data_IF_124008902199
#
_entry.id   IF_124008902199
#
_cell.length_a   1.000
_cell.length_b   1.000
_cell.length_c   1.000
_cell.angle_alpha   90.00
_cell.angle_beta   90.00
_cell.angle_gamma   90.00
#
_symmetry.space_group_name_H-M   'P 1'
#
loop_
_entity.id
_entity.type
_entity.pdbx_description
1 polymer ?
#
# COMPACT_ATOMS: atom_id res chain seq x y z
N UNK A 1 6.72 9.70 -3.32
CA UNK A 1 5.55 9.08 -2.87
C UNK A 1 4.45 10.17 -2.88
N UNK A 2 3.78 11.15 -1.95
CA UNK A 2 2.52 11.65 -2.12
C UNK A 2 2.53 12.37 -2.99
N UNK A 3 4.06 12.88 -3.21
CA UNK A 3 4.22 13.89 -4.25
C UNK A 3 4.02 13.01 -5.80
N UNK A 4 3.59 11.89 -6.18
CA UNK A 4 3.19 11.67 -7.22
C UNK A 4 2.18 11.31 -7.38
N UNK A 5 1.15 11.26 -6.22
CA UNK A 5 -0.14 11.24 -6.44
C UNK A 5 -0.86 12.77 -6.65
N UNK A 6 -0.23 13.81 -6.20
CA UNK A 6 -0.48 15.06 -6.35
C UNK A 6 -0.02 15.80 -7.92
N UNK A 7 -1.46 16.30 -8.59
CA UNK A 7 -1.32 16.28 -10.11
C UNK A 7 -1.28 17.68 -9.87
N UNK A 8 -1.02 18.47 -11.12
CA UNK A 8 -1.05 20.10 -10.87
C UNK A 8 -2.39 20.75 -10.90
N UNK A 9 -3.16 20.03 -11.37
CA UNK A 9 -4.70 20.52 -11.31
C UNK A 9 -5.22 20.42 -9.31
N UNK A 10 -4.54 19.82 -9.34
CA UNK A 10 -4.84 19.08 -7.49
C UNK A 10 -4.20 20.37 -6.66
N UNK A 11 -3.25 21.19 -6.90
CA UNK A 11 -2.03 21.93 -5.90
C UNK A 11 -3.34 23.16 -5.64
N UNK A 12 -3.99 24.21 -6.74
CA UNK A 12 -4.91 24.90 -6.38
C UNK A 12 -6.20 24.42 -5.76
N UNK A 13 -6.42 23.07 -5.24
CA UNK A 13 -7.51 22.93 -4.36
C UNK A 13 -6.90 22.81 -3.24
N UNK A 14 -5.51 22.28 -2.99
CA UNK A 14 -4.52 22.02 -1.67
C UNK A 14 -4.56 23.14 -1.41
N UNK A 15 -4.44 24.10 -2.11
CA UNK A 15 -4.13 25.30 -1.26
C UNK A 15 -5.30 25.95 -0.16
N UNK A 16 -6.18 25.46 -0.44
CA UNK A 16 -7.35 25.63 0.68
C UNK A 16 -8.02 24.70 1.76
N UNK A 17 -6.28 23.40 1.96
CA UNK A 17 -6.39 22.55 3.09
C UNK A 17 -5.58 23.04 4.11
N UNK A 18 -6.24 23.80 5.13
CA UNK A 18 -6.35 24.04 6.46
C UNK A 18 -5.59 22.83 7.60
N UNK A 19 -6.52 21.68 7.33
CA UNK A 19 -5.78 20.82 8.56
C UNK A 19 -5.91 19.46 7.84
N UNK A 20 -5.28 18.68 8.46
CA UNK A 20 -5.39 17.30 8.15
C UNK A 20 -5.12 16.39 9.91
N UNK A 21 -6.40 15.51 10.27
CA UNK A 21 -7.02 14.92 11.62
C UNK A 21 -6.88 13.87 11.57
N UNK A 22 -6.27 13.31 12.74
CA UNK A 22 -6.43 11.88 12.83
C UNK A 22 -7.98 11.37 13.90
N UNK A 23 -8.82 11.09 13.80
CA UNK A 23 -9.97 10.78 14.80
C UNK A 23 -10.32 9.03 15.00
N UNK A 24 -9.77 8.67 16.37
CA UNK A 24 -10.23 7.20 16.54
C UNK A 24 -11.58 7.15 16.87
N UNK A 25 -11.74 6.05 16.62
CA UNK A 25 -13.75 5.74 17.05
C UNK A 25 -13.51 5.74 18.41
N UNK A 26 -14.88 5.67 19.14
CA UNK A 26 -15.24 6.09 20.53
C UNK A 26 -15.21 4.45 21.14
N UNK A 27 -14.75 4.58 22.76
CA UNK A 27 -14.79 3.58 22.95
C UNK A 27 -17.06 2.65 22.66
N UNK A 28 -16.65 1.22 22.61
CA UNK A 28 -18.06 0.87 22.24
C UNK A 28 -18.28 0.55 20.64
N UNK A 29 -17.45 1.47 19.85
CA UNK A 29 -18.30 1.39 18.31
C UNK A 29 -16.44 0.12 17.94
N UNK A 30 -17.52 -0.17 16.44
CA UNK A 30 -16.28 -0.67 15.68
C UNK A 30 -14.93 0.17 15.99
N UNK A 31 -13.98 -0.94 15.88
CA UNK A 31 -12.45 0.19 16.22
C UNK A 31 -12.14 0.87 14.70
N UNK A 32 -11.88 1.80 14.43
CA UNK A 32 -11.64 2.23 13.46
C UNK A 32 -10.79 3.80 13.39
N UNK A 33 -10.54 4.02 12.91
CA UNK A 33 -9.64 5.79 12.52
C UNK A 33 -10.02 6.43 11.17
N UNK A 34 -10.42 7.72 11.64
CA UNK A 34 -10.71 8.57 10.22
C UNK A 34 -9.52 9.30 9.86
N UNK A 35 -9.56 9.65 8.63
CA UNK A 35 -8.41 10.85 8.47
C UNK A 35 -9.35 11.93 7.75
N UNK A 36 -9.46 13.14 8.64
CA UNK A 36 -10.66 13.95 8.55
C UNK A 36 -9.45 15.23 7.69
N UNK A 37 -9.93 15.69 5.99
CA UNK A 37 -9.16 16.63 5.97
C UNK A 37 -9.93 17.77 5.93
N UNK A 38 -9.81 19.14 6.52
CA UNK A 38 -10.43 20.43 6.97
C UNK A 38 -9.78 21.29 5.77
N UNK A 39 -10.80 21.80 4.81
CA UNK A 39 -10.60 22.85 3.83
C UNK A 39 -11.27 24.41 4.03
N UNK A 40 -11.21 25.07 3.98
CA UNK A 40 -11.44 26.39 3.79
C UNK A 40 -12.58 26.66 2.99
N UNK A 41 -13.88 27.71 3.40
CA UNK A 41 -14.67 27.77 1.89
C UNK A 41 -13.95 28.08 -0.06
N UNK A 42 -14.18 27.16 -0.57
CA UNK A 42 -13.39 27.06 -2.21
C UNK A 42 -14.34 27.04 -3.02
N UNK A 43 -13.70 27.69 -4.45
CA UNK A 43 -14.46 27.49 -5.96
C UNK A 43 -14.82 25.95 -6.15
N UNK A 44 -14.18 24.46 -5.50
CA UNK A 44 -13.88 23.65 -6.10
C UNK A 44 -15.05 22.57 -6.07
N UNK A 45 -15.32 22.51 -4.53
CA UNK A 45 -16.55 22.02 -4.24
C UNK A 45 -17.13 21.72 -2.39
N UNK A 46 -18.08 21.99 -2.21
CA UNK A 46 -18.89 22.46 -0.88
C UNK A 46 -18.76 21.70 0.28
N UNK A 47 -17.55 21.01 0.69
CA UNK A 47 -17.60 20.05 1.60
C UNK A 47 -16.63 20.88 2.47
N UNK A 48 -16.49 21.18 3.66
CA UNK A 48 -15.84 21.88 4.50
C UNK A 48 -14.96 20.64 5.06
N UNK A 49 -15.49 19.38 4.89
CA UNK A 49 -14.29 18.37 5.46
C UNK A 49 -14.39 17.11 4.30
N UNK A 50 -13.25 16.52 3.97
CA UNK A 50 -12.95 15.30 3.34
C UNK A 50 -12.82 14.31 4.36
N UNK A 51 -13.09 13.06 4.27
CA UNK A 51 -12.81 12.03 5.33
C UNK A 51 -12.29 10.20 4.25
N UNK A 52 -11.57 9.99 5.20
CA UNK A 52 -11.15 8.67 4.68
C UNK A 52 -11.34 8.05 5.97
N UNK A 53 -12.49 6.64 5.92
CA UNK A 53 -11.83 5.89 7.21
C UNK A 53 -11.28 4.52 7.03
N UNK A 54 -10.61 4.23 8.30
CA UNK A 54 -10.37 2.74 7.68
C UNK A 54 -10.80 1.82 9.49
N UNK A 55 -11.19 0.96 9.07
CA UNK A 55 -11.80 -0.08 9.55
C UNK A 55 -10.80 -0.63 10.12
N UNK A 56 -10.68 -1.47 11.25
CA UNK A 56 -10.23 -1.83 11.97
C UNK A 56 -10.30 -3.35 12.82
N UNK A 57 -9.68 -4.81 12.38
CA UNK A 57 -9.75 -6.09 13.49
C UNK A 57 -9.16 -5.98 14.45
N UNK A 58 -9.42 -5.99 15.90
CA UNK A 58 -8.20 -6.05 16.51
C UNK A 58 -8.46 -7.19 17.12
N UNK A 59 -9.50 -8.23 17.03
CA UNK A 59 -10.02 -9.26 17.88
C UNK A 59 -9.05 -10.47 16.81
N UNK A 60 -8.50 -11.42 17.43
CA UNK A 60 -8.21 -12.56 16.84
C UNK A 60 -9.18 -13.71 15.89
N UNK A 61 -8.83 -14.33 14.73
CA UNK A 61 -9.81 -15.04 14.00
C UNK A 61 -9.94 -16.32 14.94
N UNK A 62 -11.19 -16.58 14.81
CA UNK A 62 -11.57 -17.66 15.83
C UNK A 62 -11.32 -18.94 15.00
N UNK A 63 -11.05 -19.03 13.97
CA UNK A 63 -10.82 -20.32 13.15
C UNK A 63 -9.46 -20.47 13.09
N UNK A 64 -8.50 -19.46 13.27
CA UNK A 64 -6.85 -19.63 13.40
C UNK A 64 -5.96 -17.90 13.89
N UNK A 65 -6.71 -18.28 15.45
CA UNK A 65 -6.31 -17.45 16.51
C UNK A 65 -4.59 -17.04 16.52
N UNK A 66 -4.27 -17.91 16.12
CA UNK A 66 -2.28 -17.85 16.21
C UNK A 66 -1.79 -16.73 15.21
N UNK A 67 -2.56 -16.67 14.04
CA UNK A 67 -2.42 -15.61 12.75
C UNK A 67 -2.77 -14.07 13.11
N UNK A 68 -2.96 -14.13 14.87
CA UNK A 68 -3.32 -12.68 15.18
C UNK A 68 -2.01 -12.23 15.56
N UNK A 69 -1.80 -11.11 14.23
CA UNK A 69 -0.42 -10.20 14.22
C UNK A 69 -0.52 -8.63 15.37
N UNK A 70 -1.75 -8.36 15.81
CA UNK A 70 -2.12 -7.09 16.12
C UNK A 70 -3.09 -6.79 15.49
N UNK A 71 -3.62 -5.13 15.66
CA UNK A 71 -4.72 -4.82 14.93
C UNK A 71 -4.39 -4.11 13.79
N UNK A 72 -5.09 -4.57 12.84
CA UNK A 72 -5.45 -4.60 11.10
C UNK A 72 -6.03 -4.15 10.44
N UNK A 73 -6.29 -3.32 9.48
CA UNK A 73 -7.34 -2.35 8.55
C UNK A 73 -7.78 -3.53 7.99
N UNK A 74 -9.17 -3.64 7.91
CA UNK A 74 -9.82 -4.78 7.32
C UNK A 74 -10.65 -4.34 5.61
N UNK A 75 -10.43 -2.73 5.87
CA UNK A 75 -11.86 -2.16 5.15
C UNK A 75 -11.01 -0.85 5.35
N UNK A 76 -11.87 -0.11 4.10
CA UNK A 76 -11.60 1.69 3.92
C UNK A 76 -13.02 2.33 3.34
N UNK A 77 -13.26 3.29 3.88
CA UNK A 77 -14.38 3.64 2.97
C UNK A 77 -13.75 5.39 2.87
N UNK A 78 -14.07 5.99 1.88
CA UNK A 78 -14.34 7.14 1.68
C UNK A 78 -15.82 8.04 1.95
N UNK A 79 -15.25 9.42 1.14
CA UNK A 79 -16.39 10.23 1.12
C UNK A 79 -16.86 10.85 -0.47
N UNK A 80 -18.13 11.10 -0.58
CA UNK A 80 -18.36 11.95 -1.66
C UNK A 80 -18.18 13.34 -1.57
N UNK A 81 -17.35 13.71 -2.99
CA UNK A 81 -16.97 14.87 -2.84
C UNK A 81 -17.92 16.04 -3.74
N UNK A 82 -18.54 16.51 -3.24
CA UNK A 82 -19.73 17.49 -3.89
C UNK A 82 -19.07 18.70 -4.77
N UNK A 83 -18.60 18.18 -5.81
CA UNK A 83 -18.05 19.29 -6.72
C UNK A 83 -18.86 20.44 -7.31
N UNK A 84 -18.35 21.10 -7.30
CA UNK A 84 -19.01 22.37 -8.16
C UNK A 84 -19.11 22.22 -9.75
N UNK A 85 -19.54 22.76 -10.69
CA UNK A 85 -19.78 22.58 -11.60
C UNK A 85 -18.96 23.08 -12.46
N UNK A 86 -18.27 21.99 -13.53
CA UNK A 86 -16.83 21.97 -14.09
C UNK A 86 -15.75 22.09 -13.28
N UNK A 87 -15.95 21.78 -11.77
CA UNK A 87 -14.57 21.32 -10.99
C UNK A 87 -14.02 19.74 -10.64
N UNK A 88 -14.99 19.45 -11.37
CA UNK A 88 -14.31 17.63 -10.46
C UNK A 88 -13.19 17.99 -11.93
N UNK A 89 -11.95 17.07 -10.98
CA UNK A 89 -10.67 17.24 -11.60
C UNK A 89 -10.29 15.46 -11.75
N UNK A 90 -10.94 14.86 -10.99
CA UNK A 90 -11.15 13.52 -10.82
C UNK A 90 -11.92 12.57 -12.16
N UNK A 91 -12.26 13.24 -13.21
CA UNK A 91 -12.89 12.92 -14.28
C UNK A 91 -12.51 13.98 -15.47
N UNK A 92 -12.10 13.29 -16.61
CA UNK A 92 -11.73 13.97 -17.70
C UNK A 92 -13.32 13.38 -18.94
N UNK A 93 -13.33 14.95 -19.34
CA UNK A 93 -14.81 14.48 -20.79
C UNK A 93 -14.27 14.62 -21.85
N UNK A 94 -14.12 13.61 -22.78
CA UNK A 94 -13.44 13.20 -23.61
C UNK A 94 -14.76 13.50 -24.40
N UNK A 95 -15.18 14.40 -25.51
CA UNK A 95 -15.97 14.44 -27.17
C UNK A 95 -15.72 14.04 -27.93
N UNK A 96 -16.34 13.04 -28.32
CA UNK A 96 -16.23 12.34 -29.88
C UNK A 96 -17.58 12.24 -30.64
N UNK A 97 -16.53 12.84 -31.92
CA UNK A 97 -18.00 13.31 -32.74
C UNK A 97 -17.95 11.94 -33.35
N UNK A 98 -19.78 12.11 -33.50
CA UNK A 98 -20.31 10.52 -34.18
C UNK A 98 -21.16 11.18 -35.63
N UNK A 99 -20.64 11.03 -36.52
CA UNK A 99 -21.14 10.94 -38.11
C UNK A 99 -22.25 10.04 -38.25
N UNK A 100 -23.68 10.58 -38.14
CA UNK A 100 -24.73 9.52 -38.77
C UNK A 100 -24.80 9.30 -39.74
N UNK A 101 -24.92 7.95 -40.52
CA UNK A 101 -24.63 7.36 -41.84
C UNK A 101 -25.67 8.00 -42.66
N UNK A 102 -26.76 8.14 -42.03
CA UNK A 102 -28.49 8.52 -43.10
C UNK A 102 -28.70 9.80 -43.05
N UNK A 103 -28.30 10.85 -42.33
CA UNK A 103 -29.13 12.10 -42.47
C UNK A 103 -27.64 13.01 -42.56
N UNK A 104 -26.25 12.88 -42.69
CA UNK A 104 -25.23 13.66 -43.04
C UNK A 104 -25.45 14.51 -41.52
N UNK A 105 -25.52 14.43 -40.60
CA UNK A 105 -25.78 15.22 -39.81
C UNK A 105 -24.38 14.69 -38.21
N UNK A 106 -23.64 15.09 -37.64
CA UNK A 106 -22.50 15.10 -36.78
C UNK A 106 -23.22 15.53 -35.01
N UNK A 107 -23.51 14.73 -34.52
CA UNK A 107 -23.82 14.57 -33.42
C UNK A 107 -22.57 14.90 -32.74
N UNK A 108 -22.11 15.40 -31.37
CA UNK A 108 -20.93 15.32 -30.17
C UNK A 108 -22.06 14.56 -29.30
N UNK A 109 -20.69 13.28 -28.79
CA UNK A 109 -21.16 12.39 -28.08
C UNK A 109 -20.02 12.76 -26.61
N UNK A 110 -20.33 13.44 -25.48
CA UNK A 110 -19.67 13.50 -24.45
C UNK A 110 -19.35 12.35 -23.53
N UNK A 111 -18.51 11.78 -23.23
CA UNK A 111 -18.12 10.35 -22.57
C UNK A 111 -17.08 11.37 -21.31
N UNK A 112 -17.67 10.92 -19.80
CA UNK A 112 -16.63 11.18 -18.72
C UNK A 112 -15.78 9.56 -18.46
N UNK A 113 -14.41 10.10 -18.48
CA UNK A 113 -13.75 9.00 -18.11
C UNK A 113 -12.58 9.24 -16.80
N UNK A 114 -12.54 8.34 -15.80
CA UNK A 114 -11.35 9.13 -14.68
C UNK A 114 -10.48 9.27 -14.95
N UNK A 115 -9.87 10.53 -14.40
CA UNK A 115 -8.74 11.29 -14.46
C UNK A 115 -7.86 11.01 -13.46
N UNK A 116 -6.65 10.75 -13.26
CA UNK A 116 -5.49 10.72 -12.07
C UNK A 116 -5.91 12.11 -11.35
N UNK A 117 -5.45 11.69 -10.48
CA UNK A 117 -6.05 13.10 -9.24
C UNK A 117 -5.92 12.66 -7.46
N UNK A 118 -4.74 13.25 -6.84
CA UNK A 118 -5.02 13.17 -5.60
C UNK A 118 -6.84 12.31 -4.90
N UNK A 119 -7.48 13.52 -5.15
CA UNK A 119 -8.93 13.59 -4.56
C UNK A 119 -9.47 11.82 -4.80
N UNK A 120 -9.07 11.24 -6.04
CA UNK A 120 -9.06 9.61 -5.74
C UNK A 120 -8.96 8.41 -4.74
N UNK A 121 -8.30 9.17 -4.17
CA UNK A 121 -8.03 8.93 -2.53
C UNK A 121 -9.04 8.57 -1.69
N UNK A 122 -10.31 9.53 -1.81
CA UNK A 122 -11.73 9.58 -1.27
C UNK A 122 -12.59 8.83 -2.27
N UNK A 123 -12.37 7.95 -2.96
CA UNK A 123 -13.13 7.44 -3.79
C UNK A 123 -12.50 5.79 -3.53
N UNK A 124 -12.23 5.01 -2.51
CA UNK A 124 -11.04 3.93 -2.64
C UNK A 124 -12.01 2.90 -3.52
N UNK A 125 -11.56 2.04 -4.05
CA UNK A 125 -12.11 0.44 -4.83
C UNK A 125 -12.25 -0.28 -3.61
N UNK A 126 -13.80 -0.30 -3.76
CA UNK A 126 -14.58 -1.64 -2.53
C UNK A 126 -14.17 -3.28 -3.44
N UNK A 127 -13.86 -3.59 -2.52
CA UNK A 127 -13.45 -5.16 -2.77
C UNK A 127 -14.48 -5.29 -3.10
N UNK A 128 -14.74 -5.97 -4.26
CA UNK A 128 -16.48 -6.48 -5.10
C UNK A 128 -16.43 -7.89 -3.41
N UNK A 129 -17.27 -7.79 -2.67
CA UNK A 129 -17.58 -9.11 -1.80
C UNK A 129 -17.84 -10.01 -2.36
N UNK A 130 -17.82 -10.65 -3.46
CA UNK A 130 -18.12 -11.91 -4.64
C UNK A 130 -17.31 -12.82 -4.65
N UNK A 131 -16.08 -12.80 -4.23
CA UNK A 131 -15.07 -13.99 -4.53
C UNK A 131 -14.58 -13.94 -6.03
N UNK A 132 -14.64 -12.59 -6.67
CA UNK A 132 -13.63 -12.79 -7.59
C UNK A 132 -12.34 -12.02 -7.71
N UNK A 133 -11.31 -13.05 -7.60
CA UNK A 133 -9.96 -12.38 -7.32
C UNK A 133 -9.58 -11.25 -7.59
N UNK A 134 -9.67 -10.22 -7.01
CA UNK A 134 -9.31 -8.65 -7.13
C UNK A 134 -7.78 -8.66 -8.34
N UNK A 135 -8.26 -8.39 -9.68
CA UNK A 135 -7.25 -7.78 -10.57
C UNK A 135 -6.37 -7.24 -9.94
N UNK A 136 -4.94 -7.36 -10.75
CA UNK A 136 -3.46 -6.82 -10.08
C UNK A 136 -3.64 -5.22 -10.47
N UNK A 137 -4.53 -4.34 -10.64
CA UNK A 137 -4.61 -2.96 -10.33
C UNK A 137 -5.54 -2.12 -9.53
N UNK A 138 -6.65 -3.27 -8.84
CA UNK A 138 -7.15 -3.60 -7.82
C UNK A 138 -6.59 -3.20 -6.64
N UNK A 139 -5.11 -4.61 -6.82
CA UNK A 139 -4.31 -4.88 -5.80
C UNK A 139 -3.37 -3.50 -5.69
N UNK A 140 -2.57 -3.43 -6.69
CA UNK A 140 -1.75 -2.20 -6.45
C UNK A 140 -2.17 -0.60 -6.03
N UNK A 141 -3.84 -0.72 -6.17
CA UNK A 141 -4.77 0.82 -5.68
C UNK A 141 -4.80 0.55 -4.01
N UNK A 142 -4.67 -0.71 -3.58
CA UNK A 142 -4.83 -1.03 -2.43
C UNK A 142 -3.72 -1.20 -1.47
N UNK A 143 -2.72 -1.35 -1.95
CA UNK A 143 -1.16 -1.38 -1.67
C UNK A 143 -0.86 0.25 -2.01
N UNK A 144 -1.36 1.03 -2.49
CA UNK A 144 -0.74 2.39 -2.45
C UNK A 144 -1.71 2.91 -1.08
N UNK A 145 -2.74 2.06 -1.07
CA UNK A 145 -3.69 2.92 -0.37
C UNK A 145 -3.23 2.83 1.62
N UNK A 146 -2.82 1.62 1.59
CA UNK A 146 -1.99 1.17 2.80
C UNK A 146 -0.93 2.31 3.26
N UNK A 147 0.37 2.16 1.88
CA UNK A 147 1.09 3.28 2.26
C UNK A 147 0.91 5.09 2.75
N UNK A 148 -0.03 5.06 2.27
CA UNK A 148 -0.34 6.82 2.13
C UNK A 148 -1.31 6.76 3.25
N UNK A 149 -1.77 5.83 3.99
CA UNK A 149 -2.45 5.71 5.50
C UNK A 149 -1.85 5.53 6.31
N UNK A 150 -0.07 4.57 6.43
CA UNK A 150 0.48 4.65 6.91
C UNK A 150 1.34 6.16 7.43
N UNK A 151 1.70 6.65 6.02
CA UNK A 151 2.62 7.77 5.80
C UNK A 151 1.61 8.82 6.71
N UNK A 152 -0.22 9.03 6.12
CA UNK A 152 -0.32 10.33 7.00
C UNK A 152 -0.60 10.31 8.44
N UNK A 153 -0.79 8.98 8.87
CA UNK A 153 -1.28 8.72 10.61
C UNK A 153 0.57 8.47 11.26
N UNK A 154 1.03 8.27 11.04
CA UNK A 154 2.61 7.68 11.62
C UNK A 154 3.91 9.08 10.97
N UNK A 155 3.35 9.71 10.00
CA UNK A 155 4.94 10.63 9.50
C UNK A 155 4.18 12.06 9.70
N UNK A 156 3.14 12.07 8.54
CA UNK A 156 2.65 13.73 8.40
C UNK A 156 2.12 14.36 9.29
N UNK A 157 0.66 14.02 9.63
CA UNK A 157 -0.13 14.60 11.26
C UNK A 157 1.20 14.82 12.37
N UNK A 158 2.49 13.63 12.66
CA UNK A 158 2.71 13.99 13.82
C UNK A 158 3.85 15.01 13.80
N UNK A 159 4.41 14.55 12.45
CA UNK A 159 5.68 15.64 12.07
C UNK A 159 5.48 16.70 10.65
N UNK A 160 4.15 17.67 10.99
CA UNK A 160 3.86 18.15 10.12
C UNK A 160 4.45 19.56 9.54
N UNK A 161 5.17 19.81 10.73
CA UNK A 161 5.85 21.58 10.72
C UNK A 161 7.04 20.93 10.12
N UNK A 162 7.34 19.81 10.24
CA UNK A 162 8.96 19.27 9.46
C UNK A 162 8.71 18.81 8.23
N UNK A 163 7.89 18.27 7.89
CA UNK A 163 7.50 18.42 6.53
C UNK A 163 6.78 19.31 5.63
N UNK A 164 6.38 20.48 6.43
CA UNK A 164 6.53 21.68 5.60
C UNK A 164 7.76 22.79 5.70
N UNK A 165 8.77 22.89 7.05
CA UNK A 165 9.86 23.12 6.24
C UNK A 165 10.78 22.14 5.26
N UNK A 166 10.82 21.16 5.49
CA UNK A 166 11.89 19.99 4.49
C UNK A 166 12.83 19.37 5.35
N UNK A 167 12.93 19.64 6.70
CA UNK A 167 14.16 19.30 7.56
C UNK A 167 13.51 17.47 7.64
N UNK A 168 11.92 17.21 7.10
CA UNK A 168 11.48 15.44 7.26
C UNK A 168 11.99 14.58 6.28
N UNK A 169 12.29 15.25 5.32
CA UNK A 169 12.82 15.01 4.25
C UNK A 169 14.22 14.69 3.91
N UNK A 170 14.96 15.70 4.83
CA UNK A 170 16.81 16.16 4.45
C UNK A 170 17.13 14.52 5.21
N UNK A 171 16.26 14.45 6.53
CA UNK A 171 16.70 12.90 7.51
C UNK A 171 16.44 12.31 6.84
N UNK A 172 16.10 11.87 6.23
CA UNK A 172 15.69 10.32 5.33
C UNK A 172 16.89 10.29 4.40
N UNK A 173 16.96 11.20 3.53
CA UNK A 173 18.88 11.34 2.48
C UNK A 173 20.05 10.80 3.22
N UNK A 174 19.76 11.15 4.89
CA UNK A 174 21.52 11.29 5.67
C UNK A 174 21.58 10.19 6.52
N UNK A 175 20.42 9.05 6.00
CA UNK A 175 20.47 7.57 6.27
C UNK A 175 21.98 6.62 5.64
N UNK A 176 22.32 7.30 4.25
CA UNK A 176 22.90 6.43 3.02
C UNK A 176 24.19 6.86 3.38
N UNK A 177 25.11 7.84 3.69
CA UNK A 177 27.02 7.72 3.95
C UNK A 177 27.00 7.55 5.68
N UNK A 178 26.96 6.36 5.87
CA UNK A 178 27.74 5.64 7.18
C UNK A 178 27.98 4.48 7.52
N UNK A 179 28.31 3.63 6.46
CA UNK A 179 28.74 2.97 6.40
C UNK A 179 30.37 2.72 6.01
N UNK A 180 31.00 3.48 6.36
CA UNK A 180 32.56 3.26 6.32
C UNK A 180 33.21 2.21 7.37
N UNK A 181 33.42 1.34 6.45
CA UNK A 181 34.12 0.12 7.16
C UNK A 181 35.35 0.11 8.06
N UNK A 182 34.81 -1.13 9.39
CA UNK A 182 35.60 -1.56 10.33
C UNK A 182 36.33 -2.98 9.41
N UNK A 183 37.28 -2.58 8.65
CA UNK A 183 38.26 -3.74 8.64
C UNK A 183 39.03 -4.29 9.55
N UNK A 184 38.58 -4.94 10.26
CA UNK A 184 39.03 -5.74 11.72
C UNK A 184 39.85 -7.15 11.03
N UNK A 185 40.97 -6.46 10.54
CA UNK A 185 42.54 -7.28 10.42
C UNK A 185 42.77 -7.51 11.12
N UNK A 186 42.52 -9.43 11.60
CA UNK A 186 43.42 -10.31 12.46
C UNK A 186 44.71 -10.75 10.99
N UNK A 187 45.25 -10.35 11.69
CA UNK A 187 46.70 -11.77 11.12
C UNK A 187 47.41 -11.35 12.51
N UNK A 188 47.64 -13.35 12.54
CA UNK A 188 49.26 -13.57 13.22
C UNK A 188 49.12 -14.42 14.46
N UNK A 189 49.67 -15.83 14.13
CA UNK A 189 50.79 -16.31 15.02
C UNK A 189 50.30 -17.46 16.02
N UNK A 190 50.18 -18.74 15.77
CA UNK A 190 51.06 -19.38 15.74
C UNK A 190 51.32 -19.91 17.18
N UNK A 191 51.55 -21.40 18.11
CA UNK A 191 51.96 -22.23 17.19
C UNK A 191 51.84 -23.08 18.46
N UNK A 192 51.96 -24.71 18.31
CA UNK A 192 52.11 -25.76 19.54
C UNK A 192 51.72 -27.26 19.36
N UNK A 193 52.20 -28.51 18.91
CA UNK A 193 51.97 -29.77 18.59
C UNK A 193 51.79 -30.10 20.23
N UNK A 194 51.07 -31.22 20.32
CA UNK A 194 51.61 -32.43 20.25
C UNK A 194 51.03 -33.55 19.93
N UNK A 195 51.39 -35.02 18.94
CA UNK A 195 50.94 -35.74 18.99
C UNK A 195 50.40 -36.20 20.23
N UNK A 196 49.65 -37.92 20.57
CA UNK A 196 50.03 -39.40 19.46
C UNK A 196 48.53 -40.10 19.71
N UNK A 197 49.04 -40.84 18.59
CA UNK A 197 49.10 -42.84 19.00
C UNK A 197 47.93 -42.91 19.25
N UNK A 198 46.93 -43.85 17.64
CA UNK A 198 47.19 -45.40 17.60
C UNK A 198 46.27 -45.60 16.39
N UNK A 199 47.07 -46.67 15.48
CA UNK A 199 46.60 -47.01 14.16
C UNK A 199 45.71 -48.29 14.43
N UNK A 200 44.27 -48.20 13.72
CA UNK A 200 44.72 -49.45 12.88
C UNK A 200 44.03 -49.56 11.36
N UNK A 201 44.37 -50.16 10.60
CA UNK A 201 43.74 -50.25 9.08
C UNK A 201 42.59 -51.07 8.98
N UNK A 202 41.80 -51.37 7.81
CA UNK A 202 41.48 -52.10 6.81
C UNK A 202 40.71 -51.62 5.80
N UNK A 203 41.33 -51.42 4.94
CA UNK A 203 40.56 -51.81 3.56
C UNK A 203 39.31 -52.15 2.82
N UNK A 204 38.44 -51.53 2.40
CA UNK A 204 37.93 -51.81 0.56
C UNK A 204 37.24 -51.26 0.46
N UNK A 205 37.08 -50.14 -0.79
CA UNK A 205 35.91 -50.13 -2.01
C UNK A 205 35.70 -51.20 -2.66
N UNK A 206 34.66 -51.23 -3.61
CA UNK A 206 33.59 -50.25 -3.73
C UNK A 206 31.98 -51.32 -4.08
N UNK A 207 30.72 -51.04 -3.99
CA UNK A 207 29.82 -50.94 -4.69
C UNK A 207 28.13 -50.59 -4.74
N UNK A 208 28.07 -49.71 -5.71
CA UNK A 208 26.55 -49.46 -5.94
C UNK A 208 26.02 -50.49 -7.14
N UNK A 209 24.55 -50.87 -7.25
CA UNK A 209 23.41 -50.41 -7.00
C UNK A 209 22.35 -51.52 -7.02
N UNK A 210 21.13 -51.56 -6.53
CA UNK A 210 20.25 -51.87 -7.50
C UNK A 210 18.29 -51.74 -6.53
N UNK A 211 17.74 -51.29 -7.06
CA UNK A 211 16.50 -51.31 -7.45
C UNK A 211 15.39 -51.88 -6.54
N UNK A 212 14.62 -52.21 -5.85
CA UNK A 212 13.26 -52.88 -5.64
C UNK A 212 11.89 -52.46 -6.04
N UNK A 213 11.27 -52.60 -7.04
CA UNK A 213 9.79 -52.33 -7.18
C UNK A 213 9.07 -53.44 -6.38
N UNK A 214 8.02 -53.68 -5.76
CA UNK A 214 6.68 -53.06 -6.49
C UNK A 214 5.37 -53.26 -5.48
N UNK A 215 4.11 -52.73 -6.41
CA UNK A 215 2.77 -53.17 -5.92
C UNK A 215 2.18 -52.96 -4.15
N UNK A 216 1.54 -52.60 -3.89
CA UNK A 216 -0.25 -51.95 -4.65
C UNK A 216 -1.27 -53.23 -3.98
N UNK A 217 -1.90 -52.32 -3.25
CA UNK A 217 -3.16 -53.20 -4.20
C UNK A 217 -4.47 -51.83 -3.46
N UNK A 218 -5.73 -51.64 -4.52
CA UNK A 218 -6.83 -51.14 -4.57
C UNK A 218 -8.12 -51.82 -3.87
N UNK A 219 -8.88 -51.32 -3.30
CA UNK A 219 -10.14 -51.23 -3.60
C UNK A 219 -11.19 -50.61 -2.59
N UNK A 220 -12.09 -49.53 -2.97
CA UNK A 220 -12.75 -49.32 -3.10
C UNK A 220 -14.38 -50.12 -2.82
N UNK A 221 -15.18 -50.33 -2.27
CA UNK A 221 -16.00 -49.60 -2.71
C UNK A 221 -16.99 -48.23 -1.99
#
# INVERSE_FOLDING_TARGET
MLSELVQEYDEPILKHLQDIKVKFSEPGQPVSFVLEFHFEPNDYFTNSVLTKTYKMKSEPDKADPFSFEGPETVDCDGCTIDWKKGKNVTVKTIKKKQKRKSRDTVRTITKQVRNDSFFNFFNPLKASGDGESLDEDSKFTLASDFEIRHFFHKQIVPRAVLYFTGEATEDDDNFEEGEEGEEEELEGDEEGEDEDNAEISSKKEPSQPSECKEQGDALRV
#
